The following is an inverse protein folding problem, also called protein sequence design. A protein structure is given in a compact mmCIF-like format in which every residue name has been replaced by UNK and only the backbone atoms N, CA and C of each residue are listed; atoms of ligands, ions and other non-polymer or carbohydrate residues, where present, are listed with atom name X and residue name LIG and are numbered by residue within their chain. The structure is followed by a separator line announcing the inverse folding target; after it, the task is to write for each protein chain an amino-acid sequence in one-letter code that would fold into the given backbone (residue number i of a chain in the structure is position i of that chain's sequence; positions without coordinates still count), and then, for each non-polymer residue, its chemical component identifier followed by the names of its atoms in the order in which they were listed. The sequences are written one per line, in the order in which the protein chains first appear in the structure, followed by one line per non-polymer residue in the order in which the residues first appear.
data_IF_152819103926
#
_entry.id   IF_152819103926
#
_cell.length_a   1.000
_cell.length_b   1.000
_cell.length_c   1.000
_cell.angle_alpha   90.00
_cell.angle_beta   90.00
_cell.angle_gamma   90.00
#
_symmetry.space_group_name_H-M   'P 1'
#
loop_
_entity.id
_entity.type
_entity.pdbx_description
1 polymer ?
#
# COMPACT_ATOMS: atom_id res chain seq x y z
N UNK A 1 10.09 32.13 -11.06
CA UNK A 1 8.71 31.14 -10.04
C UNK A 1 7.99 32.46 -9.81
N UNK A 2 6.68 31.83 -9.80
CA UNK A 2 5.36 32.57 -9.03
C UNK A 2 5.24 32.20 -7.89
N UNK A 3 5.49 33.04 -7.26
CA UNK A 3 5.50 33.09 -5.57
C UNK A 3 3.97 32.40 -5.14
N UNK A 4 4.28 31.23 -4.73
CA UNK A 4 2.88 30.55 -4.07
C UNK A 4 2.33 31.34 -2.90
N UNK A 5 0.85 31.57 -3.25
CA UNK A 5 -0.12 32.31 -2.38
C UNK A 5 -0.48 31.70 -0.63
N UNK A 6 -0.56 30.24 -0.97
CA UNK A 6 -0.48 28.94 0.37
C UNK A 6 -0.02 27.80 -0.15
N UNK A 7 -0.50 26.44 0.67
CA UNK A 7 -0.53 25.06 0.69
C UNK A 7 -1.86 24.46 0.80
N UNK A 8 -1.89 23.36 -0.12
CA UNK A 8 -3.53 23.14 0.32
C UNK A 8 -3.05 21.32 -0.01
N UNK A 9 -3.86 20.89 0.90
CA UNK A 9 -3.75 19.38 0.80
C UNK A 9 -5.16 18.85 -0.15
N UNK A 10 -4.70 18.10 -0.60
CA UNK A 10 -6.50 17.21 -1.06
C UNK A 10 -5.93 16.00 -1.38
N UNK A 11 -7.11 14.89 -0.48
CA UNK A 11 -7.05 13.87 -0.21
C UNK A 11 -8.20 13.31 -1.38
N UNK A 12 -7.31 12.15 -1.72
CA UNK A 12 -8.15 11.52 -3.34
C UNK A 12 -8.20 12.42 -4.50
N UNK A 13 -7.84 10.97 -5.38
CA UNK A 13 -6.92 11.91 -6.97
C UNK A 13 -7.86 11.02 -7.67
N UNK A 14 -9.02 10.74 -7.31
CA UNK A 14 -10.25 10.64 -8.46
C UNK A 14 -10.54 12.24 -9.16
N UNK A 15 -11.87 11.97 -9.44
CA UNK A 15 -12.31 12.97 -10.77
C UNK A 15 -12.61 14.34 -10.06
N UNK A 16 -12.46 14.22 -8.82
CA UNK A 16 -12.99 15.03 -7.90
C UNK A 16 -11.49 16.21 -7.35
N UNK A 17 -10.72 14.81 -6.89
CA UNK A 17 -9.69 15.78 -6.28
C UNK A 17 -8.44 15.93 -7.00
N UNK A 18 -8.30 15.32 -9.06
CA UNK A 18 -8.00 15.83 -9.33
C UNK A 18 -8.46 17.04 -9.50
N UNK A 19 -9.48 17.66 -10.13
CA UNK A 19 -10.05 18.47 -10.43
C UNK A 19 -9.86 19.88 -9.68
N UNK A 20 -9.96 19.64 -8.51
CA UNK A 20 -9.73 20.88 -7.15
C UNK A 20 -8.58 20.78 -7.06
N UNK A 21 -7.67 19.72 -7.10
CA UNK A 21 -5.86 20.06 -7.21
C UNK A 21 -5.37 21.10 -8.28
N UNK A 22 -6.14 20.89 -9.50
CA UNK A 22 -6.19 22.03 -10.60
C UNK A 22 -6.19 23.34 -10.10
N UNK A 23 -7.87 23.46 -9.85
CA UNK A 23 -7.98 24.67 -10.04
C UNK A 23 -7.18 25.58 -8.39
N UNK A 24 -6.94 25.09 -7.50
CA UNK A 24 -5.76 25.33 -6.73
C UNK A 24 -4.96 25.93 -7.07
N UNK A 25 -4.12 24.73 -8.25
CA UNK A 25 -2.54 24.95 -8.72
C UNK A 25 -3.46 26.23 -9.98
N UNK A 26 -3.49 26.65 -10.40
CA UNK A 26 -3.97 27.69 -11.66
C UNK A 26 -3.91 28.78 -10.97
N UNK A 27 -5.40 28.62 -9.53
CA UNK A 27 -4.75 30.15 -9.12
C UNK A 27 -3.90 30.29 -8.00
N UNK A 28 -2.91 30.00 -8.21
CA UNK A 28 -1.22 29.86 -7.59
C UNK A 28 -1.55 29.37 -6.13
N UNK A 29 -1.90 28.75 -5.89
CA UNK A 29 -1.66 27.97 -4.68
C UNK A 29 -1.00 26.91 -4.76
N UNK A 30 0.71 26.25 -3.69
CA UNK A 30 0.68 24.73 -3.75
C UNK A 30 -0.14 24.09 -3.51
N UNK A 31 -0.17 22.84 -4.10
CA UNK A 31 -0.92 21.69 -4.12
C UNK A 31 -0.14 20.73 -3.37
N UNK A 32 -0.32 20.01 -2.60
CA UNK A 32 -0.04 18.13 -2.22
C UNK A 32 -1.48 17.45 -2.68
N UNK A 33 -1.30 16.76 -3.74
CA UNK A 33 -2.34 15.37 -3.97
C UNK A 33 -1.95 14.11 -3.61
N UNK A 34 -2.91 13.53 -2.78
CA UNK A 34 -2.44 12.30 -2.15
C UNK A 34 -3.57 11.35 -2.66
N UNK A 35 -3.33 9.95 -2.81
CA UNK A 35 -4.43 8.88 -2.89
C UNK A 35 -3.62 7.76 -1.92
N UNK A 36 -4.75 7.13 -1.70
CA UNK A 36 -4.12 5.80 -0.94
C UNK A 36 -3.94 4.77 -2.26
N UNK A 37 -4.57 4.89 -3.21
CA UNK A 37 -4.61 4.00 -4.27
C UNK A 37 -2.90 4.44 -5.02
N UNK A 38 -2.72 2.95 -5.75
CA UNK A 38 -1.63 3.09 -6.47
C UNK A 38 -1.58 4.17 -7.95
N UNK A 39 -2.52 3.90 -8.02
CA UNK A 39 -2.67 4.98 -9.48
C UNK A 39 -3.79 6.29 -9.42
N UNK A 40 -4.20 7.02 -10.18
CA UNK A 40 -4.88 8.66 -10.42
C UNK A 40 -6.29 7.87 -10.63
N UNK A 41 -6.95 8.57 -10.94
CA UNK A 41 -8.51 8.51 -11.41
C UNK A 41 -9.68 7.47 -10.79
N UNK A 42 -9.61 7.46 -9.50
CA UNK A 42 -10.28 6.14 -8.72
C UNK A 42 -11.12 5.68 -9.79
N UNK A 43 -12.53 5.76 -9.82
CA UNK A 43 -13.83 4.56 -10.24
C UNK A 43 -13.66 5.27 -11.53
N UNK A 44 -13.55 6.22 -12.24
CA UNK A 44 -13.76 7.14 -13.61
C UNK A 44 -12.42 6.09 -14.58
N UNK A 45 -11.18 5.41 -13.90
CA UNK A 45 -10.44 4.40 -14.86
C UNK A 45 -10.81 3.58 -15.01
N UNK A 46 -12.27 2.98 -13.91
CA UNK A 46 -13.03 1.65 -14.51
C UNK A 46 -13.72 1.97 -15.41
N UNK A 47 -14.14 3.06 -15.87
CA UNK A 47 -15.41 3.20 -16.67
C UNK A 47 -14.58 3.64 -18.29
N UNK A 48 -15.26 2.70 -19.51
CA UNK A 48 -15.05 3.38 -20.25
C UNK A 48 -15.89 4.44 -21.15
N UNK A 49 -17.24 4.93 -20.91
CA UNK A 49 -17.85 5.31 -21.44
C UNK A 49 -18.75 5.97 -20.78
N UNK A 50 -19.31 7.64 -20.39
CA UNK A 50 -19.85 8.22 -19.75
C UNK A 50 -21.21 9.05 -20.04
N UNK A 51 -22.20 8.71 -20.00
CA UNK A 51 -23.54 9.25 -19.71
C UNK A 51 -23.37 10.87 -19.06
N UNK A 52 -24.28 11.97 -20.35
CA UNK A 52 -25.72 11.55 -21.00
C UNK A 52 -24.69 11.58 -22.87
N UNK A 53 -23.03 11.96 -22.56
CA UNK A 53 -22.50 11.87 -23.85
C UNK A 53 -22.20 11.03 -24.83
N UNK A 54 -22.34 9.55 -23.95
CA UNK A 54 -21.10 8.59 -24.72
C UNK A 54 -19.77 8.83 -25.02
N UNK A 55 -18.98 9.58 -23.84
CA UNK A 55 -17.43 9.88 -24.30
C UNK A 55 -16.77 9.10 -23.65
N UNK A 56 -15.65 8.69 -24.16
CA UNK A 56 -14.57 7.71 -23.63
C UNK A 56 -14.64 8.62 -21.85
N UNK A 57 -14.60 7.91 -20.38
CA UNK A 57 -14.14 8.94 -19.74
C UNK A 57 -13.16 8.68 -19.53
N UNK A 58 -12.16 7.75 -19.65
CA UNK A 58 -10.15 7.94 -19.96
C UNK A 58 -10.02 8.97 -20.71
N UNK A 59 -10.37 9.31 -21.61
CA UNK A 59 -9.95 10.56 -23.14
C UNK A 59 -9.97 11.41 -22.48
N UNK A 60 -11.09 11.95 -21.34
CA UNK A 60 -11.46 13.07 -20.33
C UNK A 60 -10.27 13.25 -19.41
N UNK A 61 -9.60 12.33 -19.21
CA UNK A 61 -8.53 11.79 -18.04
C UNK A 61 -6.98 11.98 -18.60
N UNK A 62 -7.08 11.54 -19.96
CA UNK A 62 -5.97 11.03 -20.91
C UNK A 62 -5.82 11.18 -21.92
N UNK A 63 -6.18 12.43 -22.86
CA UNK A 63 -6.18 11.92 -24.18
C UNK A 63 -5.24 11.73 -24.65
N UNK A 64 -5.09 10.54 -25.51
CA UNK A 64 -4.12 10.26 -26.41
C UNK A 64 -3.80 10.62 -27.44
N UNK A 65 -4.58 11.79 -28.12
CA UNK A 65 -3.83 12.47 -29.90
C UNK A 65 -4.45 13.50 -29.30
N UNK A 66 -3.63 14.73 -30.70
CA UNK A 66 -3.62 15.85 -30.23
C UNK A 66 -3.20 16.95 -29.04
N UNK A 67 -2.25 16.77 -28.71
CA UNK A 67 -1.14 18.13 -27.96
C UNK A 67 -1.40 18.94 -27.82
N UNK A 68 -1.78 19.63 -28.86
CA UNK A 68 -2.32 20.93 -29.21
C UNK A 68 -3.61 21.59 -29.09
N UNK A 69 -4.63 20.59 -29.43
CA UNK A 69 -6.02 21.17 -29.71
C UNK A 69 -6.95 20.81 -28.00
N UNK A 70 -6.35 19.60 -27.69
CA UNK A 70 -7.00 19.11 -26.50
C UNK A 70 -6.64 20.05 -25.23
N UNK A 71 -5.54 21.13 -25.23
CA UNK A 71 -4.83 21.84 -24.59
C UNK A 71 -6.06 22.03 -23.58
N UNK A 72 -7.03 22.30 -23.29
CA UNK A 72 -7.97 23.27 -22.13
C UNK A 72 -9.01 22.24 -21.70
N UNK A 73 -9.14 21.03 -21.84
CA UNK A 73 -9.79 19.99 -20.46
C UNK A 73 -9.38 18.49 -20.47
N UNK A 74 -7.76 18.46 -21.01
CA UNK A 74 -6.88 17.30 -20.68
C UNK A 74 -6.50 17.38 -19.28
N UNK A 75 -7.04 17.07 -18.96
CA UNK A 75 -6.59 16.71 -17.01
C UNK A 75 -5.29 16.36 -16.50
N UNK A 76 -4.62 15.60 -17.62
CA UNK A 76 -3.32 15.28 -17.78
C UNK A 76 -2.27 15.92 -17.63
N UNK A 77 -2.70 17.61 -18.72
CA UNK A 77 -1.87 18.63 -18.94
C UNK A 77 -1.51 19.37 -17.15
N UNK A 78 -2.60 19.16 -16.89
CA UNK A 78 -2.74 20.07 -15.66
C UNK A 78 -2.05 19.36 -14.58
N UNK A 79 -2.05 18.37 -14.40
CA UNK A 79 -1.24 17.32 -13.55
C UNK A 79 -0.06 17.34 -13.54
N UNK A 80 0.83 17.51 -14.89
CA UNK A 80 2.27 17.71 -14.91
C UNK A 80 2.53 19.41 -14.51
N UNK A 81 1.83 20.32 -13.29
CA UNK A 81 2.08 21.34 -13.13
C UNK A 81 3.19 21.54 -11.85
N UNK A 82 3.94 22.62 -11.92
CA UNK A 82 4.89 23.21 -10.76
C UNK A 82 4.42 23.34 -9.34
N UNK A 83 3.24 23.71 -9.60
CA UNK A 83 2.55 23.99 -8.51
C UNK A 83 1.84 22.88 -7.39
N UNK A 84 1.95 21.34 -8.05
CA UNK A 84 1.54 20.28 -7.86
C UNK A 84 2.43 19.36 -7.71
N UNK A 85 2.36 18.74 -6.10
CA UNK A 85 2.91 17.05 -6.21
C UNK A 85 2.12 16.37 -6.11
N UNK A 86 2.45 15.15 -6.66
CA UNK A 86 1.36 14.15 -6.11
C UNK A 86 2.30 12.81 -5.71
N UNK A 87 1.02 12.31 -4.60
CA UNK A 87 2.04 11.20 -3.48
C UNK A 87 1.04 10.50 -3.67
N UNK A 88 1.16 9.03 -4.38
CA UNK A 88 0.05 7.97 -4.46
C UNK A 88 0.28 7.38 -3.68
N UNK A 89 -0.25 6.08 -3.21
CA UNK A 89 0.16 5.07 -1.90
C UNK A 89 0.03 5.96 -0.63
N UNK A 90 -0.37 6.74 -0.69
CA UNK A 90 -0.29 8.11 0.49
C UNK A 90 -1.58 8.06 1.44
N UNK A 91 -1.79 7.54 2.40
CA UNK A 91 -2.93 7.76 3.37
C UNK A 91 -2.34 8.94 4.27
N UNK A 92 -3.72 10.12 4.62
CA UNK A 92 -3.31 10.45 5.97
C UNK A 92 -3.65 10.16 6.80
N UNK A 93 -2.72 9.98 7.95
CA UNK A 93 -2.90 9.58 9.21
C UNK A 93 -3.38 10.48 10.23
N UNK A 94 -2.91 11.67 10.43
CA UNK A 94 -3.02 12.45 11.23
C UNK A 94 -3.08 14.20 11.22
N UNK A 95 -4.05 14.78 11.52
CA UNK A 95 -4.48 16.42 11.30
C UNK A 95 -4.68 17.06 12.33
N UNK A 96 -3.54 17.91 12.64
CA UNK A 96 -2.99 18.51 13.75
C UNK A 96 -3.71 20.15 13.83
N UNK A 97 -4.25 21.09 14.67
CA UNK A 97 -3.82 22.57 14.28
C UNK A 97 -5.24 23.10 13.62
N UNK A 98 -5.66 24.49 13.54
CA UNK A 98 -6.63 24.71 13.11
C UNK A 98 -6.46 25.36 11.43
N UNK A 99 -7.81 26.27 11.22
CA UNK A 99 -7.84 26.55 9.86
C UNK A 99 -6.73 27.53 9.49
N UNK A 100 -6.26 27.28 8.57
CA UNK A 100 -4.57 28.35 8.05
C UNK A 100 -3.35 27.37 8.44
N UNK A 101 -3.60 26.57 9.59
CA UNK A 101 -2.60 26.19 9.91
C UNK A 101 -2.62 24.69 10.71
N UNK A 102 -2.50 23.77 9.48
CA UNK A 102 -3.09 22.43 10.00
C UNK A 102 -1.89 21.95 9.79
N UNK A 103 -1.41 20.92 10.68
CA UNK A 103 -0.32 20.08 10.60
C UNK A 103 -0.63 18.88 10.52
N UNK A 104 0.05 17.81 9.45
CA UNK A 104 -0.54 16.96 8.66
C UNK A 104 0.35 15.54 8.98
N UNK A 105 0.30 14.65 8.88
CA UNK A 105 1.33 13.54 8.69
C UNK A 105 0.31 12.85 7.94
N UNK A 106 1.73 12.48 6.93
CA UNK A 106 1.52 11.51 5.95
C UNK A 106 1.92 10.68 5.87
N UNK A 107 1.16 8.69 5.61
CA UNK A 107 2.06 7.71 5.26
C UNK A 107 1.99 6.98 4.30
N UNK A 108 3.42 7.07 3.44
CA UNK A 108 3.32 6.96 1.65
C UNK A 108 3.41 5.21 2.25
N UNK A 109 2.94 4.53 1.63
CA UNK A 109 3.72 3.19 1.25
C UNK A 109 4.99 2.96 0.28
N UNK A 110 6.07 2.50 0.31
CA UNK A 110 7.09 2.27 -0.70
C UNK A 110 6.46 1.57 -1.35
N UNK A 111 7.48 1.63 -2.47
CA UNK A 111 7.12 0.31 -3.96
C UNK A 111 8.74 0.24 -4.10
N UNK A 112 8.81 -1.08 -4.56
CA UNK A 112 10.48 -1.32 -5.02
C UNK A 112 10.82 -0.83 -6.66
N UNK A 113 9.44 -0.10 -7.29
CA UNK A 113 9.86 -0.21 -8.31
C UNK A 113 10.16 1.43 -8.11
N UNK A 114 11.02 1.78 -8.61
CA UNK A 114 11.57 3.10 -9.07
C UNK A 114 10.36 4.02 -10.11
N UNK A 115 9.87 5.00 -10.38
CA UNK A 115 9.07 5.38 -11.37
C UNK A 115 9.21 6.02 -11.82
N UNK A 116 10.87 6.80 -12.20
CA UNK A 116 11.76 7.73 -12.70
C UNK A 116 12.83 6.34 -13.62
N UNK A 117 12.81 5.33 -13.24
CA UNK A 117 13.21 4.40 -13.89
C UNK A 117 12.87 3.58 -14.57
N UNK A 118 11.58 3.03 -14.22
CA UNK A 118 10.65 2.31 -14.84
C UNK A 118 9.98 3.02 -16.13
N UNK A 119 10.53 1.80 -17.26
CA UNK A 119 10.15 2.08 -18.30
C UNK A 119 9.21 1.53 -18.93
N UNK A 120 8.36 0.72 -18.48
CA UNK A 120 6.80 0.09 -18.18
C UNK A 120 6.67 -1.08 -19.12
N UNK A 121 8.27 -1.79 -19.59
CA UNK A 121 8.16 -2.91 -20.73
C UNK A 121 7.55 -4.32 -20.45
N UNK A 122 7.23 -4.68 -19.06
CA UNK A 122 6.46 -5.44 -18.78
C UNK A 122 7.11 -7.07 -19.02
N UNK A 123 8.29 -7.13 -18.78
CA UNK A 123 9.26 -8.11 -18.53
C UNK A 123 9.41 -8.77 -17.46
N UNK A 124 9.06 -7.92 -16.23
CA UNK A 124 8.90 -8.48 -14.81
C UNK A 124 7.98 -9.53 -14.66
N UNK A 125 6.77 -8.89 -15.33
CA UNK A 125 5.23 -9.98 -15.42
C UNK A 125 5.60 -10.97 -15.91
N UNK A 126 5.85 -11.47 -16.84
CA UNK A 126 6.42 -12.57 -17.62
C UNK A 126 7.16 -13.63 -16.95
N UNK A 127 7.81 -13.16 -15.51
CA UNK A 127 8.78 -14.02 -15.03
C UNK A 127 8.12 -14.18 -13.55
N UNK A 128 7.08 -13.85 -13.30
CA UNK A 128 6.52 -13.61 -11.76
C UNK A 128 5.91 -14.45 -11.41
N UNK A 129 6.34 -15.59 -10.74
CA UNK A 129 5.71 -17.03 -10.15
C UNK A 129 4.43 -17.15 -10.03
N UNK A 130 3.49 -15.68 -9.23
CA UNK A 130 2.74 -15.45 -8.53
C UNK A 130 1.40 -15.48 -9.80
N UNK A 131 0.11 -16.04 -9.12
CA UNK A 131 -1.39 -15.71 -9.89
C UNK A 131 -2.15 -15.24 -8.79
N UNK A 132 -2.38 -14.29 -8.97
CA UNK A 132 -4.03 -13.66 -7.81
C UNK A 132 -5.59 -13.02 -8.95
N UNK A 133 -6.17 -12.95 -8.57
CA UNK A 133 -7.38 -12.31 -9.34
C UNK A 133 -7.09 -10.56 -9.19
N UNK A 134 -7.43 -10.34 -10.42
CA UNK A 134 -6.97 -8.71 -10.66
C UNK A 134 -8.03 -8.23 -10.91
N UNK A 135 -7.99 -7.02 -9.40
CA UNK A 135 -9.02 -6.38 -8.86
C UNK A 135 -9.65 -5.34 -9.98
N UNK A 136 -8.48 -4.65 -10.72
CA UNK A 136 -8.85 -3.84 -12.02
C UNK A 136 -9.80 -4.47 -13.22
N UNK A 137 -9.95 -5.85 -13.23
CA UNK A 137 -10.68 -7.00 -14.13
C UNK A 137 -11.61 -7.42 -13.53
N UNK A 138 -12.04 -6.97 -12.04
CA UNK A 138 -13.16 -7.13 -11.46
C UNK A 138 -13.26 -9.02 -10.88
N UNK A 139 -11.90 -9.11 -10.77
CA UNK A 139 -11.31 -10.60 -10.51
C UNK A 139 -11.52 -11.41 -11.70
N UNK A 140 -12.47 -11.71 -12.96
CA UNK A 140 -12.72 -12.69 -14.03
C UNK A 140 -11.67 -12.90 -14.32
N UNK A 141 -9.93 -12.63 -14.20
CA UNK A 141 -8.89 -12.46 -15.31
C UNK A 141 -7.39 -13.02 -13.85
N UNK A 142 -6.54 -13.65 -13.87
CA UNK A 142 -5.53 -13.70 -13.00
C UNK A 142 -4.37 -12.25 -13.43
N UNK A 143 -3.69 -11.29 -12.07
CA UNK A 143 -2.52 -10.86 -12.08
C UNK A 143 -1.34 -11.48 -11.56
N UNK A 144 -0.41 -10.98 -12.14
CA UNK A 144 1.32 -11.52 -11.19
C UNK A 144 1.09 -10.34 -10.13
N UNK A 145 2.20 -10.82 -8.80
CA UNK A 145 2.28 -9.94 -7.72
C UNK A 145 2.85 -8.48 -8.14
N UNK A 146 3.84 -8.77 -9.44
CA UNK A 146 4.28 -7.26 -9.87
C UNK A 146 3.26 -6.79 -11.03
N UNK A 147 2.66 -5.62 -11.28
CA UNK A 147 1.55 -5.82 -12.10
C UNK A 147 1.55 -4.31 -12.87
N UNK A 148 0.91 -4.29 -13.39
CA UNK A 148 0.33 -2.34 -14.43
C UNK A 148 -1.54 -2.34 -13.45
N UNK A 149 -1.41 -1.15 -12.75
CA UNK A 149 -2.39 -0.92 -11.58
C UNK A 149 -3.83 -0.93 -13.06
N UNK A 150 -3.42 -0.15 -13.72
CA UNK A 150 -4.27 0.43 -14.80
C UNK A 150 -3.52 0.73 -16.22
N UNK A 151 -4.33 0.36 -17.18
CA UNK A 151 -3.53 0.69 -18.35
C UNK A 151 -3.73 2.04 -18.88
N UNK A 152 -2.67 2.25 -18.73
CA UNK A 152 -2.14 3.78 -19.41
C UNK A 152 -1.94 4.93 -17.97
N UNK A 153 -1.61 4.11 -17.15
CA UNK A 153 -1.19 4.77 -15.65
C UNK A 153 -0.28 6.05 -16.35
N UNK A 154 -0.15 7.29 -15.09
CA UNK A 154 0.76 8.29 -15.54
C UNK A 154 1.40 8.80 -13.96
N UNK A 155 2.71 8.71 -13.92
CA UNK A 155 3.49 7.77 -14.82
C UNK A 155 2.95 6.45 -14.91
N UNK A 156 3.45 5.58 -15.76
CA UNK A 156 3.60 3.94 -16.00
C UNK A 156 3.96 2.86 -15.28
N UNK A 157 4.46 3.02 -14.03
CA UNK A 157 5.67 2.44 -13.25
C UNK A 157 4.58 1.37 -13.12
N UNK A 158 5.47 -0.16 -13.33
CA UNK A 158 4.89 -1.00 -12.91
C UNK A 158 4.81 -1.44 -11.26
N UNK A 159 4.28 -2.14 -10.25
CA UNK A 159 4.35 -1.86 -8.99
C UNK A 159 4.22 -3.31 -8.39
N UNK A 160 4.53 -3.65 -7.08
CA UNK A 160 4.42 -4.42 -6.26
C UNK A 160 3.38 -4.48 -5.65
N UNK A 161 2.87 -5.58 -5.40
CA UNK A 161 1.73 -5.62 -4.23
C UNK A 161 2.98 -6.98 -3.47
N UNK A 162 3.12 -6.04 -2.50
CA UNK A 162 3.45 -6.68 -0.99
C UNK A 162 2.86 -8.13 -0.59
N UNK A 163 1.31 -7.78 -0.39
CA UNK A 163 0.63 -8.63 0.28
C UNK A 163 0.52 -10.00 -0.29
N UNK A 164 1.12 -10.41 -1.41
CA UNK A 164 0.94 -11.98 -2.33
C UNK A 164 2.37 -12.00 -2.97
N UNK A 165 3.50 -10.93 -2.87
CA UNK A 165 4.88 -11.14 -3.61
C UNK A 165 5.67 -11.92 -2.57
N UNK A 166 5.77 -13.48 -3.17
CA UNK A 166 6.79 -14.15 -2.46
C UNK A 166 8.56 -13.97 -2.85
N UNK A 167 8.83 -12.61 -2.84
CA UNK A 167 10.03 -11.64 -2.89
C UNK A 167 11.12 -12.73 -3.22
N UNK A 168 10.70 -13.77 -4.75
CA UNK A 168 11.56 -14.45 -5.32
C UNK A 168 13.24 -13.59 -5.78
N UNK A 169 12.95 -12.31 -6.58
CA UNK A 169 13.81 -11.32 -6.60
C UNK A 169 14.08 -11.88 -8.27
N UNK A 170 13.19 -12.20 -8.94
CA UNK A 170 13.41 -13.13 -10.32
C UNK A 170 12.87 -11.49 -11.14
N UNK A 171 12.10 -10.56 -11.23
CA UNK A 171 11.24 -9.32 -11.49
C UNK A 171 12.60 -8.63 -11.67
N UNK A 172 13.75 -8.43 -10.15
CA UNK A 172 14.73 -8.00 -10.41
C UNK A 172 15.69 -8.52 -11.66
N UNK A 173 16.25 -9.12 -11.37
CA UNK A 173 17.29 -9.97 -12.13
C UNK A 173 17.06 -9.97 -14.10
N UNK A 174 15.55 -9.46 -14.22
CA UNK A 174 15.53 -9.39 -15.83
C UNK A 174 14.94 -7.72 -16.21
N UNK A 175 14.89 -6.90 -15.26
CA UNK A 175 14.72 -5.19 -15.28
C UNK A 175 16.10 -4.43 -15.69
N UNK A 176 15.89 -4.65 -17.09
CA UNK A 176 16.58 -3.54 -18.03
C UNK A 176 17.25 -2.26 -16.99
N UNK A 177 16.39 -1.67 -16.74
CA UNK A 177 17.05 -0.40 -15.96
C UNK A 177 17.30 -0.31 -14.72
N UNK A 178 17.30 -1.22 -14.17
CA UNK A 178 17.33 -1.21 -12.82
C UNK A 178 16.26 -0.80 -11.82
N UNK A 179 14.98 -0.29 -12.32
CA UNK A 179 13.83 0.33 -11.84
C UNK A 179 13.33 -0.48 -10.41
N UNK A 180 13.55 -2.00 -10.72
CA UNK A 180 13.44 -2.58 -9.29
C UNK A 180 14.06 -2.83 -8.63
N UNK A 181 14.12 -2.46 -7.27
CA UNK A 181 15.06 -3.29 -6.23
C UNK A 181 14.41 -3.77 -4.80
N UNK A 182 14.35 -4.82 -4.84
CA UNK A 182 14.35 -5.76 -3.65
C UNK A 182 15.27 -5.28 -2.58
N UNK A 183 14.45 -4.63 -1.46
CA UNK A 183 15.11 -4.12 -0.37
C UNK A 183 16.29 -4.46 0.87
N UNK A 184 16.84 -5.16 -0.33
CA UNK A 184 18.33 -5.59 0.69
C UNK A 184 19.59 -4.17 0.19
N UNK A 185 19.21 -3.03 -0.55
CA UNK A 185 20.18 -1.98 -0.42
C UNK A 185 19.53 -0.98 0.96
N UNK A 186 18.71 -0.92 1.44
CA UNK A 186 18.39 -0.02 2.07
C UNK A 186 18.43 -0.37 3.94
N UNK A 187 18.54 -1.90 3.65
CA UNK A 187 18.37 -2.56 5.10
C UNK A 187 19.75 -2.15 6.12
N UNK A 188 20.57 -1.27 5.59
CA UNK A 188 22.09 -1.73 6.24
C UNK A 188 21.97 -0.63 6.97
N UNK A 189 21.13 0.26 7.16
CA UNK A 189 20.85 1.79 7.69
C UNK A 189 19.86 0.88 9.33
N UNK A 190 18.98 0.16 9.02
CA UNK A 190 18.42 -0.74 9.91
C UNK A 190 19.18 -1.71 10.60
N UNK A 191 19.52 -1.04 12.25
CA UNK A 191 19.91 -2.12 12.82
C UNK A 191 19.18 -2.44 14.13
N UNK A 192 19.57 -3.70 13.78
CA UNK A 192 18.66 -4.89 15.09
C UNK A 192 19.78 -5.29 16.15
N UNK A 193 19.14 -5.33 17.42
CA UNK A 193 20.19 -6.10 18.42
C UNK A 193 19.61 -7.30 19.01
N UNK A 194 20.42 -8.08 18.92
CA UNK A 194 20.16 -9.50 19.48
C UNK A 194 20.71 -9.55 21.00
N UNK A 195 19.68 -10.16 22.07
CA UNK A 195 19.93 -10.59 23.27
C UNK A 195 19.89 -12.12 23.44
N UNK A 196 20.63 -12.66 23.89
CA UNK A 196 20.77 -14.16 24.30
C UNK A 196 21.62 -14.85 25.12
N UNK A 197 21.91 -15.41 25.85
CA UNK A 197 22.44 -16.23 26.61
C UNK A 197 23.33 -17.34 25.81
N UNK A 198 22.57 -17.97 24.74
CA UNK A 198 23.21 -19.06 24.18
C UNK A 198 23.98 -18.79 22.21
N UNK A 199 25.29 -18.94 22.75
CA UNK A 199 26.35 -18.35 21.74
C UNK A 199 25.33 -18.58 20.31
N UNK A 200 25.08 -20.17 20.63
CA UNK A 200 24.95 -20.85 19.54
C UNK A 200 23.33 -20.19 18.72
N UNK A 201 22.52 -19.57 19.49
CA UNK A 201 21.19 -19.29 19.04
C UNK A 201 21.42 -17.38 18.52
N UNK A 202 22.51 -16.70 18.98
CA UNK A 202 23.39 -15.61 18.87
C UNK A 202 23.73 -15.43 17.45
N UNK A 203 24.53 -16.95 17.06
CA UNK A 203 25.03 -16.46 16.08
C UNK A 203 24.36 -16.69 14.59
N UNK A 204 23.48 -17.93 14.58
CA UNK A 204 22.27 -18.21 14.02
C UNK A 204 21.26 -17.14 13.34
N UNK A 205 20.89 -16.29 14.19
CA UNK A 205 20.16 -15.60 13.97
C UNK A 205 20.45 -14.67 13.31
N UNK A 206 21.82 -14.03 13.74
CA UNK A 206 22.77 -13.35 13.11
C UNK A 206 23.33 -13.53 11.53
N UNK A 207 23.47 -15.00 11.27
CA UNK A 207 23.46 -15.33 10.05
C UNK A 207 22.38 -14.91 9.26
N UNK A 208 21.08 -15.59 9.61
CA UNK A 208 19.79 -15.11 8.86
C UNK A 208 19.33 -13.68 8.37
N UNK A 209 19.52 -12.85 9.61
CA UNK A 209 19.28 -11.75 9.00
C UNK A 209 20.31 -10.83 8.10
N UNK A 210 21.92 -10.74 8.96
CA UNK A 210 22.59 -9.62 7.57
C UNK A 210 23.01 -10.54 6.46
N UNK A 211 22.15 -11.92 6.07
CA UNK A 211 21.68 -12.40 4.71
C UNK A 211 21.02 -11.78 4.10
N UNK A 212 19.86 -10.96 5.00
CA UNK A 212 18.65 -10.33 4.61
C UNK A 212 19.08 -8.66 3.89
N UNK A 213 20.52 -8.61 4.59
CA UNK A 213 21.11 -6.67 4.59
C UNK A 213 21.04 -5.87 5.86
N UNK A 214 20.47 -6.65 6.90
CA UNK A 214 20.51 -6.27 8.10
C UNK A 214 21.75 -5.92 8.84
N UNK A 215 21.78 -4.36 9.71
CA UNK A 215 23.12 -4.50 10.44
C UNK A 215 22.58 -4.91 11.85
N UNK A 216 23.10 -6.01 12.08
CA UNK A 216 23.57 -6.92 13.47
C UNK A 216 24.72 -6.58 14.55
N UNK A 217 23.87 -6.52 15.78
CA UNK A 217 24.91 -6.70 16.86
C UNK A 217 24.15 -7.61 17.64
N UNK A 218 25.39 -8.08 18.71
CA UNK A 218 24.67 -9.30 19.42
C UNK A 218 25.18 -8.39 20.65
N UNK A 219 24.52 -9.08 21.91
CA UNK A 219 24.67 -9.27 23.22
C UNK A 219 24.29 -10.38 24.23
N UNK A 220 25.28 -10.98 24.44
CA UNK A 220 25.07 -12.17 26.17
C UNK A 220 24.52 -12.00 26.87
N UNK A 221 24.12 -10.69 27.12
CA UNK A 221 22.89 -10.68 28.56
C UNK A 221 22.16 -9.51 28.49
N UNK A 222 21.31 -8.80 29.33
CA UNK A 222 20.50 -8.23 29.73
C UNK A 222 21.62 -6.70 30.15
N UNK A 223 22.27 -6.84 31.00
CA UNK A 223 23.10 -6.21 31.04
C UNK A 223 24.34 -5.64 30.02
N UNK A 224 24.69 -5.93 29.21
CA UNK A 224 25.39 -5.59 27.70
C UNK A 224 24.40 -5.19 27.14
N UNK A 225 23.23 -5.26 26.42
CA UNK A 225 22.30 -4.91 25.61
C UNK A 225 22.16 -3.70 26.21
N UNK A 226 21.68 -3.19 27.48
CA UNK A 226 21.37 -1.97 27.68
C UNK A 226 22.49 -1.27 27.70
N UNK A 227 23.82 -1.33 28.07
CA UNK A 227 25.14 -0.37 27.58
C UNK A 227 24.99 -0.16 26.31
N UNK A 228 25.12 -1.44 25.67
CA UNK A 228 25.04 -1.06 23.78
C UNK A 228 23.76 -0.14 23.32
N UNK A 229 22.28 -0.16 24.44
CA UNK A 229 21.54 0.90 23.70
C UNK A 229 21.70 1.80 24.17
N UNK A 230 22.61 2.19 25.20
CA UNK A 230 23.15 3.60 25.24
C UNK A 230 24.03 4.25 24.26
N UNK A 231 24.87 3.15 24.04
CA UNK A 231 26.30 3.83 22.95
C UNK A 231 25.42 4.27 21.64
N UNK A 232 24.78 3.34 21.24
CA UNK A 232 24.13 3.32 19.58
C UNK A 232 22.36 2.73 19.84
N UNK A 233 21.91 3.69 18.67
CA UNK A 233 20.64 3.47 18.14
C UNK A 233 20.52 2.00 17.76
N UNK A 234 19.21 1.30 17.84
CA UNK A 234 18.48 0.15 17.58
C UNK A 234 16.84 0.46 16.86
N UNK A 235 16.89 0.13 16.01
CA UNK A 235 15.32 -0.10 15.71
C UNK A 235 14.66 -1.33 16.07
N UNK A 236 15.15 -2.46 16.30
CA UNK A 236 14.85 -3.71 16.72
C UNK A 236 15.46 -4.18 18.19
N UNK A 237 14.75 -4.94 18.71
CA UNK A 237 15.40 -5.70 19.70
C UNK A 237 15.12 -6.57 20.08
N UNK A 238 15.98 -7.93 19.59
CA UNK A 238 14.91 -9.42 19.55
C UNK A 238 15.78 -9.83 20.87
N UNK A 239 15.09 -10.05 22.21
CA UNK A 239 15.32 -10.64 23.41
C UNK A 239 14.83 -12.09 23.83
N UNK A 240 15.75 -12.79 24.23
CA UNK A 240 15.29 -13.89 24.97
C UNK A 240 14.91 -13.94 26.16
N UNK A 241 13.57 -14.10 26.52
CA UNK A 241 12.94 -14.21 28.47
C UNK A 241 13.58 -14.76 29.41
N UNK A 242 14.52 -15.39 29.13
CA UNK A 242 15.34 -16.50 30.35
C UNK A 242 16.77 -16.41 30.15
N UNK A 243 17.36 -15.44 30.60
CA UNK A 243 18.57 -15.12 30.56
C UNK A 243 19.21 -15.05 32.02
N UNK A 244 20.35 -15.56 32.12
CA UNK A 244 21.32 -15.04 33.63
C UNK A 244 21.38 -13.71 34.02
N UNK A 245 20.65 -13.25 35.23
CA UNK A 245 21.02 -12.18 36.31
C UNK A 245 20.05 -11.19 36.00
N UNK A 246 19.68 -10.88 34.55
CA UNK A 246 19.07 -10.14 34.37
C UNK A 246 17.63 -10.56 32.93
N UNK A 247 16.53 -10.43 33.63
CA UNK A 247 15.27 -11.70 32.49
C UNK A 247 14.57 -10.52 31.26
N UNK A 248 14.51 -10.86 30.24
CA UNK A 248 14.28 -10.49 28.84
C UNK A 248 12.95 -9.56 29.31
N UNK A 249 12.04 -9.61 30.55
CA UNK A 249 10.89 -8.49 30.91
C UNK A 249 11.63 -7.45 31.83
N UNK A 250 12.76 -7.67 31.77
CA UNK A 250 13.45 -6.31 32.83
C UNK A 250 13.57 -5.78 31.84
N UNK A 251 14.55 -6.48 30.99
CA UNK A 251 15.36 -5.46 29.87
C UNK A 251 14.05 -5.12 28.89
N UNK A 252 12.87 -5.27 28.45
CA UNK A 252 11.83 -4.44 27.84
C UNK A 252 11.86 -3.44 28.73
N UNK A 253 11.51 -3.73 30.07
CA UNK A 253 11.03 -2.29 30.88
C UNK A 253 11.99 -1.48 30.65
N UNK A 254 13.32 -1.58 31.19
CA UNK A 254 14.32 -0.27 31.23
C UNK A 254 14.37 0.30 29.59
N UNK A 255 14.37 -0.68 28.77
CA UNK A 255 14.80 -0.27 27.55
C UNK A 255 13.71 0.69 26.90
N UNK A 256 12.43 0.44 27.55
CA UNK A 256 10.97 1.04 27.16
C UNK A 256 11.10 2.36 27.60
N UNK A 257 11.64 2.62 29.32
CA UNK A 257 11.52 3.99 30.40
C UNK A 257 12.37 4.78 29.11
N UNK A 258 13.98 3.97 28.90
CA UNK A 258 14.88 4.88 28.30
C UNK A 258 14.64 4.82 26.72
N UNK A 259 14.14 4.37 26.03
CA UNK A 259 14.36 3.77 24.53
C UNK A 259 12.61 3.98 23.75
N UNK A 260 11.78 4.67 24.00
CA UNK A 260 10.64 4.45 23.48
C UNK A 260 10.20 4.19 22.65
N UNK A 261 11.19 4.52 21.12
CA UNK A 261 11.02 4.64 20.14
C UNK A 261 11.68 2.80 19.40
N UNK A 262 12.14 2.51 20.38
CA UNK A 262 12.75 1.03 20.10
C UNK A 262 11.54 -0.27 20.49
N UNK A 263 11.81 -0.96 18.90
CA UNK A 263 10.75 -1.79 18.92
C UNK A 263 11.19 -3.48 19.77
N UNK A 264 10.62 -4.16 20.15
CA UNK A 264 11.39 -5.30 21.18
C UNK A 264 10.28 -6.18 20.46
N UNK A 265 10.86 -7.36 19.90
CA UNK A 265 10.27 -8.90 20.18
C UNK A 265 11.07 -9.22 20.99
N UNK A 266 10.20 -10.26 22.15
CA UNK A 266 10.57 -11.57 22.92
C UNK A 266 10.60 -12.81 22.32
N UNK A 267 12.25 -13.27 22.72
CA UNK A 267 12.08 -14.54 22.00
C UNK A 267 12.00 -16.10 23.07
N UNK A 268 11.30 -17.09 23.29
CA UNK A 268 10.98 -17.85 24.25
C UNK A 268 11.18 -19.53 23.81
N UNK A 269 11.64 -20.30 25.05
CA UNK A 269 11.39 -21.42 24.77
C UNK A 269 10.12 -22.15 25.25
N UNK A 270 9.43 -21.61 25.93
CA UNK A 270 8.40 -22.06 26.82
C UNK A 270 6.95 -21.30 26.18
N UNK A 271 5.96 -20.74 25.38
CA UNK A 271 4.72 -20.00 25.65
C UNK A 271 3.90 -20.19 26.89
N UNK A 272 4.32 -19.69 27.65
CA UNK A 272 3.05 -19.90 28.61
C UNK A 272 2.47 -18.73 28.60
N UNK A 273 1.16 -18.64 28.52
CA UNK A 273 0.20 -17.22 28.28
C UNK A 273 -0.11 -16.55 28.99
N UNK A 274 0.84 -16.43 30.41
CA UNK A 274 1.13 -15.47 31.20
C UNK A 274 2.09 -14.49 31.09
N UNK A 275 3.08 -14.77 30.49
CA UNK A 275 4.25 -14.50 30.20
C UNK A 275 4.46 -13.63 29.02
N UNK A 276 3.27 -13.88 28.06
CA UNK A 276 3.75 -13.49 26.59
C UNK A 276 2.13 -12.09 26.86
N UNK A 277 1.42 -12.08 27.74
CA UNK A 277 0.42 -11.08 28.08
C UNK A 277 1.04 -10.44 28.80
N UNK A 278 1.81 -10.56 29.53
CA UNK A 278 2.79 -9.71 30.74
C UNK A 278 3.79 -8.97 29.88
N UNK A 279 4.67 -9.34 28.83
CA UNK A 279 5.13 -8.68 28.06
C UNK A 279 4.78 -7.53 27.16
N UNK A 280 3.49 -8.10 26.51
CA UNK A 280 3.04 -7.33 25.64
C UNK A 280 2.21 -6.18 26.48
N UNK A 281 2.05 -6.32 27.81
CA UNK A 281 1.43 -4.93 28.15
C UNK A 281 2.72 -4.11 28.94
N UNK A 282 3.32 -4.72 28.74
CA UNK A 282 4.92 -3.42 29.30
C UNK A 282 5.19 -3.03 27.70
N UNK A 283 4.68 -3.82 26.64
CA UNK A 283 4.96 -2.40 25.39
C UNK A 283 5.88 -3.32 24.17
N UNK A 284 5.74 -5.30 24.32
CA UNK A 284 6.84 -5.94 23.32
C UNK A 284 5.92 -5.48 22.24
N UNK A 285 6.63 -5.73 21.20
CA UNK A 285 5.45 -6.22 19.86
C UNK A 285 4.96 -7.52 19.34
N UNK A 286 5.58 -8.33 19.63
CA UNK A 286 5.23 -9.60 19.56
C UNK A 286 6.96 -10.86 19.87
N UNK A 287 5.75 -11.96 20.06
CA UNK A 287 6.64 -12.66 20.61
C UNK A 287 7.19 -13.97 19.50
N UNK A 288 8.90 -14.61 19.58
CA UNK A 288 9.44 -15.58 18.88
C UNK A 288 9.47 -16.50 19.43
N UNK A 289 8.66 -17.99 19.09
CA UNK A 289 9.40 -18.92 19.69
C UNK A 289 10.26 -20.12 19.57
N UNK A 290 11.38 -20.40 20.19
CA UNK A 290 12.34 -21.48 19.94
C UNK A 290 11.65 -23.14 20.06
N UNK A 291 12.32 -23.62 19.02
CA UNK A 291 13.07 -23.57 18.03
C UNK A 291 12.45 -22.54 16.97
N UNK A 292 13.75 -21.61 16.69
CA UNK A 292 13.38 -20.97 14.97
C UNK A 292 13.15 -21.22 13.95
N UNK A 293 11.85 -20.88 13.04
CA UNK A 293 11.29 -21.23 12.15
C UNK A 293 12.30 -19.94 11.28
N UNK A 294 13.42 -19.87 10.20
CA UNK A 294 13.78 -18.91 9.67
C UNK A 294 13.05 -18.32 9.09
N UNK A 295 12.28 -18.92 8.01
CA UNK A 295 11.23 -18.30 7.26
C UNK A 295 10.31 -17.13 7.62
N UNK A 296 9.69 -17.59 8.84
CA UNK A 296 8.70 -17.09 9.92
C UNK A 296 9.45 -15.35 10.62
N UNK A 297 11.05 -15.57 11.16
CA UNK A 297 11.80 -15.12 11.57
C UNK A 297 12.07 -13.95 10.77
N UNK A 298 12.39 -14.09 9.61
CA UNK A 298 12.97 -13.51 8.01
C UNK A 298 11.58 -12.74 7.87
N UNK A 299 10.13 -13.11 7.28
CA UNK A 299 8.96 -12.19 7.49
C UNK A 299 8.70 -12.01 8.55
N UNK A 300 8.85 -12.23 9.47
CA UNK A 300 8.28 -11.44 10.79
C UNK A 300 8.96 -9.74 10.92
N UNK A 301 10.84 -10.29 10.75
CA UNK A 301 11.14 -9.07 10.56
C UNK A 301 11.33 -7.75 9.75
N UNK A 302 10.82 -8.05 8.53
CA UNK A 302 10.61 -7.69 7.34
C UNK A 302 9.17 -6.90 7.33
N UNK A 303 8.20 -7.71 8.14
CA UNK A 303 7.24 -6.30 8.34
C UNK A 303 7.35 -5.33 9.16
N UNK A 304 8.19 -5.75 10.28
CA UNK A 304 8.53 -4.77 11.30
C UNK A 304 9.12 -3.47 10.91
N UNK A 305 10.63 -4.06 9.59
CA UNK A 305 10.81 -2.90 9.37
C UNK A 305 10.22 -2.13 8.10
N UNK A 306 9.08 -2.29 7.45
CA UNK A 306 8.32 -1.79 6.48
C UNK A 306 7.47 -0.86 7.21
N UNK A 307 6.97 -1.77 8.33
CA UNK A 307 6.02 -0.77 9.31
C UNK A 307 6.68 0.81 10.04
N UNK A 308 8.06 0.16 10.31
CA UNK A 308 8.97 1.64 10.92
C UNK A 308 9.41 2.42 10.03
N UNK A 309 9.30 1.86 9.00
CA UNK A 309 9.61 2.79 7.41
C UNK A 309 8.97 3.47 6.97
N UNK A 310 7.44 2.81 7.33
CA UNK A 310 5.80 3.58 7.14
C UNK A 310 5.42 4.46 7.88
N UNK A 311 6.38 4.34 9.40
CA UNK A 311 5.89 4.85 10.51
C UNK A 311 6.68 6.32 10.49
N UNK A 312 8.01 6.33 9.50
CA UNK A 312 8.67 8.05 9.20
C UNK A 312 7.71 9.08 8.32
N UNK A 313 6.20 8.69 8.73
CA UNK A 313 5.29 9.99 8.31
C UNK A 313 6.18 10.91 7.50
N UNK A 314 5.72 11.45 6.60
CA UNK A 314 6.37 12.84 6.38
C UNK A 314 4.97 13.80 6.92
N UNK A 315 5.45 14.58 7.70
CA UNK A 315 5.08 15.92 8.54
C UNK A 315 4.84 17.07 7.51
N UNK A 316 3.82 17.49 7.23
CA UNK A 316 3.42 18.90 6.64
C UNK A 316 2.85 19.91 6.73
N UNK A 317 2.94 21.12 6.98
CA UNK A 317 2.18 22.15 7.17
C UNK A 317 1.25 22.50 5.68
N UNK A 318 -0.17 22.91 5.87
CA UNK A 318 -0.61 23.26 5.22
C UNK A 318 -2.40 24.16 5.62
N UNK A 319 -2.93 25.09 4.71
CA UNK A 319 -3.36 26.30 5.26
C UNK A 319 -4.51 25.76 5.01
N UNK A 320 -5.10 24.84 3.95
CA UNK A 320 -6.62 24.08 4.28
C UNK A 320 -5.96 22.78 3.30
N UNK A 321 -7.68 22.30 3.65
CA UNK A 321 -7.73 20.67 3.29
C UNK A 321 -8.94 20.36 2.47
N UNK A 322 -8.42 19.54 1.38
CA UNK A 322 -10.08 19.28 0.69
C UNK A 322 -10.41 17.77 0.64
N UNK A 323 -11.09 17.28 1.06
CA UNK A 323 -11.36 15.85 1.26
C UNK A 323 -12.13 15.24 0.02
N UNK A 324 -12.17 14.39 -1.20
CA UNK A 324 -12.12 13.91 -1.91
C UNK A 324 -12.48 12.32 -1.99
N UNK A 325 -12.84 11.71 -0.51
CA UNK A 325 -12.53 10.25 -1.06
C UNK A 325 -12.99 9.07 -1.74
N UNK A 326 -13.92 9.64 -2.39
CA UNK A 326 -14.57 9.18 -3.20
C UNK A 326 -16.00 8.45 -2.77
N UNK A 327 -16.39 6.92 -3.49
CA UNK A 327 -17.05 6.17 -2.64
C UNK A 327 -16.78 4.97 -3.47
N UNK A 328 -17.30 3.54 -2.33
CA UNK A 328 -17.32 2.67 -3.01
C UNK A 328 -18.67 1.72 -3.63
N UNK A 329 -18.89 0.66 -4.29
CA UNK A 329 -19.94 0.23 -4.65
C UNK A 329 -20.07 -1.02 -3.42
N UNK A 330 -21.84 -0.79 -3.68
CA UNK A 330 -22.64 -2.14 -2.85
C UNK A 330 -22.33 -3.38 -3.25
N UNK A 331 -21.48 -3.84 -2.25
CA UNK A 331 -21.54 -5.67 -2.33
C UNK A 331 -22.90 -6.28 -2.03
N UNK A 332 -23.55 -6.81 -2.75
CA UNK A 332 -24.74 -7.26 -2.66
C UNK A 332 -24.85 -8.69 -2.17
N UNK A 333 -23.56 -9.60 -1.67
CA UNK A 333 -23.10 -10.43 -1.30
C UNK A 333 -23.53 -10.26 0.43
N UNK A 334 -22.84 -9.60 0.49
CA UNK A 334 -22.99 -9.20 2.28
C UNK A 334 -24.59 -8.87 3.01
N UNK A 335 -25.66 -8.38 1.92
CA UNK A 335 -26.87 -8.77 2.85
C UNK A 335 -27.63 -9.50 2.24
N UNK A 336 -28.62 -9.80 1.86
CA UNK A 336 -29.52 -11.00 1.99
C UNK A 336 -29.63 -11.45 0.26
N UNK A 337 -28.83 -10.66 -0.11
CA UNK A 337 -28.48 -11.55 -1.43
C UNK A 337 -29.37 -12.15 -2.50
N UNK A 338 -30.51 -11.46 -2.64
CA UNK A 338 -31.97 -12.23 -3.52
C UNK A 338 -31.84 -12.67 -4.49
N UNK A 339 -30.92 -11.82 -5.70
CA UNK A 339 -30.65 -12.24 -7.24
C UNK A 339 -29.32 -13.27 -7.01
N UNK A 340 -28.50 -13.45 -6.13
CA UNK A 340 -27.23 -14.83 -6.19
C UNK A 340 -26.51 -14.14 -6.71
N UNK A 341 -26.04 -13.17 -6.50
CA UNK A 341 -24.74 -12.76 -6.87
C UNK A 341 -23.62 -13.72 -6.20
N UNK A 342 -22.51 -13.75 -6.88
CA UNK A 342 -21.65 -14.69 -6.32
C UNK A 342 -21.73 -16.31 -6.30
N UNK A 343 -23.53 -16.40 -6.45
CA UNK A 343 -23.72 -18.13 -6.16
C UNK A 343 -24.14 -18.32 -8.02
N UNK A 344 -24.68 -17.62 -8.82
CA UNK A 344 -24.92 -17.52 -9.76
C UNK A 344 -23.90 -16.84 -10.90
N UNK A 345 -23.02 -17.10 -11.63
CA UNK A 345 -21.75 -16.72 -12.10
C UNK A 345 -22.05 -16.01 -13.02
N UNK A 346 -22.85 -15.64 -13.55
CA UNK A 346 -24.27 -15.00 -14.85
C UNK A 346 -24.67 -13.69 -13.87
N UNK A 347 -24.89 -13.51 -12.63
CA UNK A 347 -25.11 -12.36 -11.94
C UNK A 347 -23.85 -11.65 -11.39
N UNK A 348 -23.58 -10.42 -12.20
CA UNK A 348 -22.78 -9.71 -12.06
C UNK A 348 -23.07 -7.80 -11.58
N UNK A 349 -22.36 -7.47 -10.72
CA UNK A 349 -22.62 -5.93 -10.54
C UNK A 349 -22.87 -4.79 -12.22
N UNK A 350 -22.96 -3.80 -11.77
CA UNK A 350 -22.99 -2.80 -12.67
C UNK A 350 -21.29 -2.65 -13.24
N UNK A 351 -20.54 -2.57 -12.35
CA UNK A 351 -19.44 -2.00 -12.09
C UNK A 351 -18.23 -3.72 -12.84
N UNK A 352 -18.75 -4.83 -12.85
CA UNK A 352 -18.50 -5.89 -12.98
C UNK A 352 -18.74 -6.24 -15.37
N UNK A 353 -20.17 -6.10 -14.82
CA UNK A 353 -20.57 -5.50 -16.43
C UNK A 353 -19.85 -4.35 -17.10
N UNK A 354 -19.41 -3.49 -16.55
CA UNK A 354 -18.58 -2.30 -16.95
C UNK A 354 -17.26 -2.89 -17.63
N UNK A 355 -16.56 -3.67 -16.66
CA UNK A 355 -14.77 -4.27 -16.89
C UNK A 355 -15.13 -5.20 -18.20
N UNK A 356 -16.03 -6.01 -17.80
CA UNK A 356 -16.73 -7.27 -18.79
C UNK A 356 -16.48 -6.71 -20.71
N UNK A 357 -17.18 -5.53 -20.41
CA UNK A 357 -17.57 -5.06 -21.98
C UNK A 357 -16.48 -3.66 -22.14
N UNK A 358 -15.41 -3.74 -21.37
CA UNK A 358 -14.45 -2.56 -21.14
C UNK A 358 -13.25 -3.26 -22.46
N UNK A 359 -12.91 -2.13 -23.23
CA UNK A 359 -11.60 -2.39 -23.95
C UNK A 359 -10.27 -3.17 -23.10
N UNK A 360 -10.61 -2.29 -22.11
CA UNK A 360 -9.11 -2.56 -21.21
C UNK A 360 -9.59 -3.98 -20.38
N UNK A 361 -10.74 -4.19 -20.36
CA UNK A 361 -11.36 -5.33 -19.30
C UNK A 361 -11.22 -6.92 -20.08
N UNK A 362 -11.34 -8.21 -19.07
CA UNK A 362 -10.87 -9.29 -19.31
C UNK A 362 -10.90 -9.54 -20.27
N UNK A 363 -12.77 -9.27 -20.86
CA UNK A 363 -13.00 -9.94 -22.56
C UNK A 363 -12.44 -8.73 -24.05
N UNK A 364 -11.74 -7.74 -23.65
CA UNK A 364 -11.36 -6.87 -24.76
C UNK A 364 -12.32 -6.38 -25.43
N UNK A 365 -13.48 -5.74 -24.93
CA UNK A 365 -14.90 -5.29 -25.62
C UNK A 365 -15.75 -5.89 -25.97
N UNK A 366 -15.48 -7.37 -25.79
CA UNK A 366 -16.37 -8.27 -26.25
C UNK A 366 -17.56 -8.47 -25.48
N UNK A 367 -18.78 -8.53 -25.26
CA UNK A 367 -19.78 -8.95 -24.78
C UNK A 367 -20.31 -10.62 -24.17
N UNK A 368 -19.59 -10.93 -23.41
CA UNK A 368 -19.69 -12.61 -23.29
C UNK A 368 -19.84 -12.46 -21.89
N UNK A 369 -20.65 -14.05 -21.89
CA UNK A 369 -20.74 -14.34 -20.37
C UNK A 369 -19.60 -14.60 -19.44
N UNK A 370 -19.65 -14.48 -18.37
CA UNK A 370 -18.00 -14.46 -17.63
C UNK A 370 -17.71 -16.16 -16.96
N UNK A 371 -18.79 -16.77 -17.33
CA UNK A 371 -18.99 -18.05 -17.01
C UNK A 371 -18.20 -18.66 -17.80
N UNK A 372 -18.52 -18.82 -19.13
CA UNK A 372 -18.57 -19.80 -20.54
C UNK A 372 -17.77 -19.24 -21.26
N UNK A 373 -17.98 -17.57 -21.08
CA UNK A 373 -17.46 -16.49 -22.87
C UNK A 373 -18.15 -16.75 -23.70
N UNK A 374 -19.58 -17.19 -23.68
CA UNK A 374 -20.47 -17.61 -24.61
C UNK A 374 -21.00 -16.13 -25.23
N UNK A 375 -21.46 -15.70 -26.27
CA UNK A 375 -22.12 -14.28 -26.51
C UNK A 375 -23.61 -13.94 -25.47
N UNK A 376 -23.39 -13.26 -25.18
CA UNK A 376 -24.59 -12.31 -24.31
C UNK A 376 -25.66 -12.02 -25.33
N UNK A 377 -26.81 -13.08 -24.99
CA UNK A 377 -27.75 -12.42 -25.98
C UNK A 377 -29.39 -11.57 -25.88
N UNK A 378 -29.31 -11.70 -24.24
CA UNK A 378 -30.47 -11.30 -23.26
C UNK A 378 -30.15 -10.81 -21.77
N UNK A 379 -30.33 -9.88 -21.27
CA UNK A 379 -29.55 -9.03 -20.27
C UNK A 379 -30.95 -8.97 -19.48
N UNK A 380 -30.81 -8.50 -18.09
CA UNK A 380 -31.86 -8.15 -17.25
C UNK A 380 -31.28 -6.98 -16.53
N UNK A 381 -31.44 -6.00 -16.32
CA UNK A 381 -31.12 -4.65 -15.38
C UNK A 381 -31.82 -4.66 -14.08
N UNK A 382 -31.37 -4.87 -13.48
CA UNK A 382 -32.38 -4.86 -11.57
C UNK A 382 -31.53 -3.71 -11.17
N UNK A 383 -32.47 -2.32 -10.76
CA UNK A 383 -32.09 -1.12 -10.40
C UNK A 383 -31.99 -1.42 -8.77
N UNK A 384 -31.63 -0.28 -8.55
CA UNK A 384 -31.86 -0.10 -6.68
C UNK A 384 -31.62 -1.26 -5.34
N UNK A 385 -30.63 -2.13 -6.52
CA UNK A 385 -29.89 -2.98 -5.72
C UNK A 385 -28.84 -2.47 -4.51
N UNK A 386 -29.21 -2.70 -3.22
CA UNK A 386 -28.28 -1.92 -2.29
C UNK A 386 -29.04 -0.51 -2.28
N UNK A 387 -29.83 0.22 -2.64
CA UNK A 387 -30.06 1.46 -2.70
C UNK A 387 -31.85 1.73 -2.10
N UNK A 388 -32.46 2.35 -1.57
CA UNK A 388 -34.13 2.39 -1.03
C UNK A 388 -34.68 1.23 -0.76
N UNK A 389 -33.30 0.67 0.14
CA UNK A 389 -34.24 -1.10 0.60
C UNK A 389 -33.93 -0.73 1.91
N UNK A 390 -35.56 -0.58 2.75
CA UNK A 390 -35.60 -0.62 4.24
C UNK A 390 -35.07 -1.50 4.55
N UNK A 391 -35.18 -3.18 4.29
CA UNK A 391 -34.85 -4.16 4.70
C UNK A 391 -32.99 -4.37 4.64
N UNK A 392 -32.61 -3.65 4.51
CA UNK A 392 -31.17 -3.47 4.60
C UNK A 392 -30.63 -2.10 5.14
N UNK A 393 -31.35 -1.89 6.15
CA UNK A 393 -31.19 -0.47 6.22
C UNK A 393 -30.50 0.62 4.97
N UNK A 394 -30.73 0.59 3.85
CA UNK A 394 -30.26 1.69 3.24
C UNK A 394 -31.43 2.75 2.77
N UNK A 395 -30.98 3.93 3.48
CA UNK A 395 -31.68 5.18 2.71
C UNK A 395 -31.90 5.38 1.02
N UNK A 396 -32.57 6.29 0.85
CA UNK A 396 -32.69 6.98 -0.63
C UNK A 396 -31.66 6.86 -1.56
#
# INVERSE_FOLDING_TARGET
MIKKIGKALVVGAGISGIRAALDLAETGYGVTLIDRSTHLGGILSQLDYQFPSNRCGMCKMLPLVDRDASSQYCLRKGLFHENIEILLSTELISVEGEPGNFQVTLKQKPNWVDPELCIGCGKCVDVCPVEVPDTFKAGFVSRKAIYLPVPHAIPNPYLIDFSVCTRCGECEKVCPTGAIRLSEQDREKFKILIVDDELIVRDSLKEWLEQEGFTIDVAESGAEALEQLNKKSYHLMLTDIKMPGMDGVEVLKKAKEGFPDLTVVMMTAYATVETAVEAMKIGALDYLVKPFDPDKLISMTLGIYEDLEAARGRRMEVGAMVLCGGTDYYDPAGGKNPWGYKVNPNVVTSLEFERIFSGSGPSQGMLVRPFDGEPIRKVAWIQCVGSRDLQEDADF
#
